data_IF_558610483193
#
_entry.id   IF_558610483193
#
_cell.length_a   1.000
_cell.length_b   1.000
_cell.length_c   1.000
_cell.angle_alpha   90.00
_cell.angle_beta   90.00
_cell.angle_gamma   90.00
#
_symmetry.space_group_name_H-M   'P 1'
#
loop_
_entity.id
_entity.type
_entity.pdbx_description
1 polymer ?
#
# COMPACT_ATOMS: atom_id res chain seq x y z
N UNK A 1 9.47 -3.78 24.12
CA UNK A 1 9.69 -2.55 23.60
C UNK A 1 8.03 -2.20 22.82
N UNK A 2 7.98 -0.86 22.71
CA UNK A 2 7.32 -0.55 21.31
C UNK A 2 7.29 -0.49 20.17
N UNK A 3 6.71 -1.09 18.89
CA UNK A 3 7.38 -0.88 17.79
C UNK A 3 6.71 0.38 17.01
N UNK A 4 7.80 1.29 16.61
CA UNK A 4 7.09 2.46 16.15
C UNK A 4 7.49 2.71 14.31
N UNK A 5 6.99 3.05 13.54
CA UNK A 5 6.77 3.23 12.14
C UNK A 5 6.60 4.87 11.81
N UNK A 6 6.96 5.30 11.09
CA UNK A 6 7.36 6.86 10.71
C UNK A 6 7.14 7.16 9.07
N UNK A 7 5.78 7.33 8.73
CA UNK A 7 5.65 7.27 7.40
C UNK A 7 5.44 9.37 6.97
N UNK A 8 6.43 9.30 6.59
CA UNK A 8 6.82 10.34 6.09
C UNK A 8 6.10 11.62 5.14
N UNK A 9 5.94 12.39 5.43
CA UNK A 9 4.92 13.34 4.68
C UNK A 9 3.76 13.31 4.19
N UNK A 10 2.71 12.30 4.53
CA UNK A 10 1.35 11.72 4.26
C UNK A 10 0.47 11.71 5.67
N UNK A 11 0.47 13.02 6.04
CA UNK A 11 -0.31 13.33 7.16
C UNK A 11 -1.75 13.95 6.47
N UNK A 12 -1.57 14.40 5.10
CA UNK A 12 -2.60 14.58 3.72
C UNK A 12 -3.29 13.31 3.41
N UNK A 13 -2.69 12.26 3.67
CA UNK A 13 -3.94 11.45 3.05
C UNK A 13 -3.74 10.29 4.35
N UNK A 14 -4.05 11.16 5.77
CA UNK A 14 -4.02 9.63 6.63
C UNK A 14 -5.20 9.35 6.87
N UNK A 15 -6.22 9.85 6.25
CA UNK A 15 -7.48 8.80 6.05
C UNK A 15 -7.59 7.68 4.99
N UNK A 16 -6.79 7.99 3.81
CA UNK A 16 -6.82 6.93 2.38
C UNK A 16 -5.92 5.77 3.41
N UNK A 17 -4.42 6.20 4.02
CA UNK A 17 -3.72 5.02 4.75
C UNK A 17 -4.34 4.57 5.59
N UNK A 18 -5.48 4.92 6.59
CA UNK A 18 -5.66 4.08 7.56
C UNK A 18 -6.95 3.14 7.05
N UNK A 19 -7.43 3.39 5.98
CA UNK A 19 -8.56 2.92 5.06
C UNK A 19 -7.81 1.41 3.87
N UNK A 20 -6.68 2.43 3.71
CA UNK A 20 -5.46 1.05 3.00
C UNK A 20 -4.96 -0.06 4.69
N UNK A 21 -4.55 0.45 5.39
CA UNK A 21 -4.13 -0.20 6.58
C UNK A 21 -5.08 -1.23 6.81
N UNK A 22 -6.37 -1.11 7.19
CA UNK A 22 -7.37 -1.46 7.80
C UNK A 22 -7.59 -2.62 6.62
N UNK A 23 -7.87 -2.32 5.10
CA UNK A 23 -8.21 -3.36 4.32
C UNK A 23 -6.91 -4.76 4.29
N UNK A 24 -5.70 -4.17 3.88
CA UNK A 24 -4.37 -4.97 4.18
C UNK A 24 -4.50 -6.24 5.24
N UNK A 25 -4.83 -5.50 6.55
CA UNK A 25 -4.61 -6.33 7.53
C UNK A 25 -6.02 -7.27 7.85
N UNK A 26 -7.04 -6.94 7.13
CA UNK A 26 -8.61 -7.65 7.02
C UNK A 26 -8.10 -8.73 5.85
N UNK A 27 -7.59 -8.42 4.53
CA UNK A 27 -7.29 -9.81 3.82
C UNK A 27 -6.24 -10.65 3.87
N UNK A 28 -5.63 -10.14 5.16
CA UNK A 28 -4.53 -11.21 5.31
C UNK A 28 -5.21 -11.86 6.47
N UNK A 29 -6.27 -12.19 7.12
CA UNK A 29 -7.12 -12.55 7.72
C UNK A 29 -6.62 -12.08 9.50
N UNK A 30 -5.98 -11.13 9.68
CA UNK A 30 -6.34 -10.32 10.92
C UNK A 30 -7.74 -9.97 10.87
N UNK A 31 -7.71 -9.65 12.59
CA UNK A 31 -8.96 -9.50 13.15
C UNK A 31 -8.86 -7.33 13.21
N UNK A 32 -9.87 -6.78 12.76
CA UNK A 32 -9.39 -5.53 12.93
C UNK A 32 -10.34 -4.73 13.51
N UNK A 33 -10.48 -3.88 14.48
CA UNK A 33 -11.59 -2.91 15.04
C UNK A 33 -10.68 -1.52 15.64
N UNK A 34 -10.73 -0.81 14.62
CA UNK A 34 -10.67 0.95 14.67
C UNK A 34 -11.68 1.78 15.71
N UNK A 35 -10.95 2.49 16.70
CA UNK A 35 -11.29 3.40 17.71
C UNK A 35 -11.11 4.82 16.93
N UNK A 36 -11.80 5.82 16.40
CA UNK A 36 -11.18 7.07 16.49
C UNK A 36 -11.77 8.07 17.27
N UNK A 37 -10.53 8.20 17.89
CA UNK A 37 -10.42 9.38 19.27
C UNK A 37 -10.09 10.59 18.52
N UNK A 38 -10.03 11.53 19.06
CA UNK A 38 -9.75 12.82 19.09
C UNK A 38 -8.03 13.15 18.91
N UNK A 39 -7.53 13.02 18.11
CA UNK A 39 -6.46 13.45 17.60
C UNK A 39 -5.71 11.93 17.05
N UNK A 40 -6.36 10.92 17.38
CA UNK A 40 -5.49 9.32 16.97
C UNK A 40 -6.89 8.45 17.20
N UNK A 41 -6.18 7.03 16.07
CA UNK A 41 -6.87 5.75 16.10
C UNK A 41 -6.44 4.89 16.88
N UNK A 42 -7.04 4.34 17.51
CA UNK A 42 -6.20 3.00 17.77
C UNK A 42 -6.87 2.14 16.78
N UNK A 43 -5.84 1.32 16.75
CA UNK A 43 -6.83 -0.34 15.67
C UNK A 43 -6.22 -1.48 16.53
N UNK A 44 -7.27 -2.07 17.21
CA UNK A 44 -6.99 -3.52 17.79
C UNK A 44 -7.09 -4.51 16.63
N UNK A 45 -5.43 -5.38 17.02
CA UNK A 45 -5.15 -6.36 15.84
C UNK A 45 -4.95 -7.60 16.69
N UNK A 46 -5.63 -8.72 15.98
CA UNK A 46 -5.35 -10.00 15.88
C UNK A 46 -5.19 -10.79 14.86
N UNK A 47 -4.47 -11.42 15.36
CA UNK A 47 -3.32 -12.13 14.03
C UNK A 47 -2.86 -13.50 14.62
N UNK A 48 -2.50 -14.47 14.05
CA UNK A 48 -2.59 -16.29 14.20
C UNK A 48 -2.34 -16.28 15.97
N UNK A 49 -3.16 -16.06 16.75
CA UNK A 49 -3.10 -15.89 17.68
C UNK A 49 -1.97 -14.67 18.81
N UNK A 50 -1.91 -14.04 18.22
CA UNK A 50 -1.04 -12.61 18.78
C UNK A 50 -1.85 -11.74 18.76
N UNK A 51 -2.04 -10.44 19.58
CA UNK A 51 -2.96 -10.00 19.92
C UNK A 51 -2.13 -7.94 20.14
N UNK A 52 -2.56 -7.25 19.98
CA UNK A 52 -2.15 -5.52 20.35
C UNK A 52 -2.83 -4.57 19.67
N UNK A 53 -2.32 -3.36 20.40
CA UNK A 53 -3.48 -2.51 19.47
C UNK A 53 -1.70 -1.35 19.15
N UNK A 54 -2.59 -1.29 17.51
CA UNK A 54 -1.68 0.10 16.41
C UNK A 54 -2.32 1.33 16.96
N UNK A 55 -1.61 2.10 18.06
CA UNK A 55 -1.54 3.74 18.01
C UNK A 55 -1.54 4.40 16.60
N UNK A 56 -2.44 5.00 16.32
CA UNK A 56 -1.58 6.12 14.86
C UNK A 56 -2.16 7.36 15.27
N UNK A 57 -1.23 8.36 14.97
CA UNK A 57 -1.00 9.73 15.38
C UNK A 57 -0.52 10.71 14.44
N UNK A 58 -0.68 12.14 14.39
CA UNK A 58 -0.07 13.06 13.12
C UNK A 58 1.14 13.16 14.55
N UNK A 59 1.90 13.61 13.89
CA UNK A 59 3.57 13.92 13.90
C UNK A 59 3.93 15.05 13.42
N UNK A 60 3.58 16.12 13.17
CA UNK A 60 3.77 17.10 12.34
C UNK A 60 3.55 16.82 10.87
N UNK A 61 4.22 16.92 10.07
CA UNK A 61 3.97 16.03 8.54
C UNK A 61 3.84 15.16 7.95
N UNK A 62 4.19 14.34 9.51
CA UNK A 62 4.39 12.52 9.09
C UNK A 62 3.61 11.87 9.85
N UNK A 63 3.22 10.83 9.42
CA UNK A 63 2.46 9.51 10.51
C UNK A 63 3.03 9.03 11.51
N UNK A 64 2.66 8.89 12.63
CA UNK A 64 3.38 7.87 13.52
C UNK A 64 2.50 6.21 14.28
N UNK A 65 3.42 5.72 13.99
CA UNK A 65 2.76 4.18 14.14
C UNK A 65 3.30 3.61 15.42
N UNK A 66 2.44 3.49 16.44
CA UNK A 66 2.80 2.62 17.79
C UNK A 66 2.38 1.49 17.65
N UNK A 67 2.87 0.55 18.00
CA UNK A 67 2.22 -0.79 18.26
C UNK A 67 2.86 -1.39 19.42
N UNK A 68 1.81 -1.65 20.27
CA UNK A 68 2.24 -2.51 21.21
C UNK A 68 1.51 -3.94 22.15
N UNK A 69 1.99 -4.66 21.80
CA UNK A 69 1.15 -6.41 21.77
C UNK A 69 0.76 -6.76 23.33
N UNK A 70 -0.04 -7.26 23.37
CA UNK A 70 -0.91 -7.16 24.99
C UNK A 70 -0.48 -7.92 25.74
N UNK A 71 0.33 -9.06 25.29
CA UNK A 71 1.53 -10.23 26.22
C UNK A 71 2.34 -9.77 26.19
N UNK A 72 3.14 -9.56 28.01
CA UNK A 72 4.40 -9.07 28.44
C UNK A 72 5.47 -10.41 28.15
N UNK A 73 5.27 -10.57 27.05
CA UNK A 73 6.69 -11.80 26.91
C UNK A 73 8.11 -10.70 26.05
N UNK A 74 9.04 -11.47 26.36
CA UNK A 74 10.71 -11.07 26.21
C UNK A 74 10.55 -10.37 24.83
N UNK A 75 11.21 -8.84 24.91
CA UNK A 75 11.52 -7.87 23.86
C UNK A 75 11.71 -8.90 22.36
N UNK A 76 10.27 -8.66 21.86
CA UNK A 76 10.34 -8.83 20.33
C UNK A 76 9.66 -7.47 19.20
N UNK A 77 10.42 -6.64 18.92
CA UNK A 77 9.66 -6.31 17.82
C UNK A 77 10.48 -6.74 16.59
N UNK A 78 9.98 -8.17 16.62
CA UNK A 78 10.37 -9.61 15.37
C UNK A 78 9.30 -10.00 15.76
N UNK A 79 7.97 -10.29 16.51
CA UNK A 79 7.06 -10.52 16.58
C UNK A 79 6.58 -11.39 14.94
N UNK A 80 6.04 -11.99 15.04
CA UNK A 80 4.71 -12.48 13.48
C UNK A 80 3.72 -11.00 13.03
N UNK A 81 3.21 -10.53 14.30
CA UNK A 81 2.18 -9.15 14.09
C UNK A 81 3.21 -8.30 13.41
N UNK A 82 4.56 -8.03 14.08
CA UNK A 82 4.89 -7.00 14.00
C UNK A 82 5.67 -6.63 12.34
N UNK A 83 6.14 -8.39 11.94
CA UNK A 83 6.79 -8.41 10.62
C UNK A 83 6.07 -8.19 9.54
N UNK A 84 4.71 -8.33 10.05
CA UNK A 84 3.46 -8.68 9.21
C UNK A 84 2.95 -7.07 8.71
N UNK A 85 2.83 -6.31 10.10
CA UNK A 85 2.89 -4.45 10.43
C UNK A 85 3.52 -3.66 9.27
N UNK A 86 4.90 -3.88 9.62
CA UNK A 86 5.96 -3.60 9.00
C UNK A 86 5.62 -3.76 7.44
N UNK A 87 5.80 -4.75 7.15
CA UNK A 87 5.66 -4.80 5.34
C UNK A 87 4.45 -4.35 5.15
N UNK A 88 3.15 -4.37 5.86
CA UNK A 88 1.83 -3.44 5.21
C UNK A 88 2.37 -1.96 5.25
N UNK A 89 2.29 -1.61 6.65
CA UNK A 89 3.09 -0.05 6.70
C UNK A 89 3.93 0.46 5.53
N UNK A 90 5.05 -0.12 5.37
CA UNK A 90 5.98 -0.08 3.88
C UNK A 90 5.32 0.23 2.70
N UNK A 91 4.70 -0.97 2.52
CA UNK A 91 4.02 -1.06 1.42
C UNK A 91 2.83 -0.11 1.02
N UNK A 92 2.00 0.69 2.07
CA UNK A 92 1.40 1.63 1.90
C UNK A 92 2.21 2.74 2.02
N UNK A 93 3.02 3.04 2.30
CA UNK A 93 4.05 4.35 2.59
C UNK A 93 4.15 4.69 0.84
N UNK A 94 5.27 3.67 0.59
CA UNK A 94 5.81 3.58 -0.69
C UNK A 94 4.40 3.57 -1.91
N UNK A 95 3.11 3.11 -1.67
CA UNK A 95 1.95 3.23 -2.80
C UNK A 95 2.02 4.77 -2.65
N UNK A 96 1.81 5.21 -1.38
CA UNK A 96 0.66 6.64 -1.42
C UNK A 96 1.86 7.59 -1.35
N UNK A 97 3.14 7.65 -1.54
CA UNK A 97 4.22 8.60 -1.69
C UNK A 97 4.08 8.72 -3.39
N UNK A 98 4.28 7.05 -3.85
CA UNK A 98 4.35 7.47 -5.46
C UNK A 98 2.96 8.01 -5.82
N UNK A 99 1.92 8.00 -5.40
CA UNK A 99 0.87 8.64 -5.83
C UNK A 99 0.50 9.72 -5.53
N UNK A 100 1.03 10.68 -4.00
CA UNK A 100 1.22 11.72 -4.20
C UNK A 100 2.44 12.95 -5.43
N UNK A 101 3.21 12.03 -5.26
CA UNK A 101 4.52 12.35 -6.47
C UNK A 101 4.32 12.89 -7.41
N UNK A 102 3.55 11.55 -8.22
CA UNK A 102 3.02 11.43 -9.45
C UNK A 102 2.02 12.78 -9.77
N UNK A 103 1.18 13.06 -9.04
CA UNK A 103 0.37 13.82 -9.12
C UNK A 103 0.83 15.26 -8.87
N UNK A 104 1.57 15.27 -8.28
CA UNK A 104 2.47 16.76 -8.27
C UNK A 104 3.59 17.14 -9.48
N UNK A 105 4.25 15.80 -10.07
CA UNK A 105 4.75 15.83 -11.58
C UNK A 105 3.37 16.24 -12.56
N UNK A 106 2.51 15.50 -12.89
CA UNK A 106 1.46 15.54 -13.34
C UNK A 106 0.82 16.66 -13.70
N UNK A 107 0.85 17.85 -12.11
CA UNK A 107 0.53 19.41 -11.91
C UNK A 107 1.42 20.19 -12.91
N UNK A 108 2.84 19.98 -12.20
CA UNK A 108 3.86 20.41 -12.99
C UNK A 108 3.96 20.68 -14.52
N UNK A 109 3.80 19.53 -15.27
CA UNK A 109 3.83 18.88 -16.86
C UNK A 109 2.57 18.87 -17.38
N UNK A 110 1.37 19.28 -16.76
CA UNK A 110 0.22 18.98 -17.69
C UNK A 110 0.14 19.59 -18.99
N UNK A 111 -1.02 18.72 -19.75
CA UNK A 111 -1.17 19.56 -20.87
C UNK A 111 -1.69 18.31 -21.96
N UNK A 112 -2.29 18.75 -23.28
CA UNK A 112 -2.86 17.19 -23.97
C UNK A 112 -1.77 16.73 -24.57
N UNK A 113 -0.66 17.13 -25.02
CA UNK A 113 0.19 16.02 -25.40
C UNK A 113 0.63 15.47 -23.95
N UNK A 114 0.92 15.57 -23.12
CA UNK A 114 0.87 15.25 -21.86
C UNK A 114 -0.06 13.74 -21.15
N UNK A 115 -1.35 14.15 -21.96
CA UNK A 115 -2.73 13.17 -21.80
C UNK A 115 -2.88 11.83 -22.87
N UNK A 116 -1.82 12.28 -24.33
CA UNK A 116 -1.72 11.34 -25.08
C UNK A 116 -0.52 10.55 -24.87
N UNK A 117 1.04 10.90 -24.16
CA UNK A 117 1.90 10.32 -23.96
C UNK A 117 1.55 9.28 -22.44
N UNK A 118 0.61 9.46 -21.36
CA UNK A 118 0.11 9.16 -20.41
C UNK A 118 -1.05 7.81 -20.81
N UNK A 119 -1.52 8.08 -22.27
CA UNK A 119 -2.45 6.92 -22.67
C UNK A 119 -1.56 6.14 -23.38
N UNK A 120 -0.25 6.22 -24.06
CA UNK A 120 0.80 4.90 -23.88
C UNK A 120 1.49 4.30 -23.16
N UNK A 121 1.79 4.82 -21.94
CA UNK A 121 2.19 4.90 -20.61
C UNK A 121 1.28 3.79 -20.23
N UNK A 122 0.05 4.22 -19.97
CA UNK A 122 -1.03 3.43 -19.61
C UNK A 122 -1.62 2.05 -20.31
N UNK A 123 -0.48 2.01 -21.36
CA UNK A 123 -1.44 0.79 -22.28
C UNK A 123 0.18 0.20 -22.09
N UNK A 124 1.18 0.28 -21.71
CA UNK A 124 2.79 -0.46 -21.06
C UNK A 124 2.66 -1.01 -20.10
N UNK A 125 1.79 0.02 -19.38
CA UNK A 125 1.70 -1.05 -17.99
C UNK A 125 1.09 -1.88 -18.02
N UNK A 126 -0.31 -1.49 -18.89
CA UNK A 126 -1.45 -2.44 -18.71
C UNK A 126 -0.58 -3.78 -18.94
N UNK A 127 0.37 -3.71 -20.25
CA UNK A 127 0.98 -5.26 -20.52
C UNK A 127 1.54 -5.87 -19.90
N UNK A 128 2.66 -5.33 -18.69
CA UNK A 128 3.18 -5.37 -17.55
C UNK A 128 2.59 -6.41 -16.90
N UNK A 129 1.40 -5.61 -16.18
CA UNK A 129 0.43 -6.35 -15.35
C UNK A 129 -0.37 -7.39 -15.54
N UNK A 130 -1.02 -8.04 -17.10
CA UNK A 130 -0.81 -9.13 -17.44
C UNK A 130 0.50 -9.91 -17.31
N UNK A 131 1.62 -9.57 -17.72
CA UNK A 131 2.68 -10.48 -17.88
C UNK A 131 2.80 -10.90 -16.24
N UNK A 132 2.95 -10.07 -15.10
CA UNK A 132 2.81 -10.02 -13.88
C UNK A 132 1.73 -11.30 -13.47
N UNK A 133 0.52 -10.87 -13.90
CA UNK A 133 -0.63 -11.91 -13.51
C UNK A 133 -0.30 -13.00 -14.01
N UNK A 134 -0.06 -13.54 -14.75
CA UNK A 134 -0.05 -14.57 -15.27
C UNK A 134 0.94 -15.13 -14.51
N UNK A 135 2.19 -14.88 -14.10
CA UNK A 135 3.63 -15.30 -13.55
C UNK A 135 2.91 -15.52 -11.76
N UNK A 136 2.41 -14.75 -11.07
CA UNK A 136 1.77 -14.71 -10.22
C UNK A 136 1.29 -16.38 -9.90
N UNK A 137 -0.06 -16.20 -11.15
CA UNK A 137 -0.83 -17.58 -11.39
C UNK A 137 0.21 -18.97 -11.42
N UNK A 138 1.02 -18.51 -12.22
CA UNK A 138 1.87 -20.32 -12.11
C UNK A 138 2.27 -20.40 -11.12
N UNK A 139 2.82 -19.73 -10.06
CA UNK A 139 3.68 -19.80 -9.11
C UNK A 139 2.57 -20.56 -7.72
N UNK A 140 1.55 -19.58 -7.74
CA UNK A 140 0.11 -20.20 -7.25
C UNK A 140 -0.37 -21.88 -7.57
N UNK A 141 -0.17 -21.93 -9.41
CA UNK A 141 -0.23 -23.21 -9.10
C UNK A 141 0.15 -24.42 -9.11
N UNK A 142 1.53 -23.80 -8.50
CA UNK A 142 2.62 -24.84 -8.01
C UNK A 142 3.09 -25.18 -6.48
N UNK A 143 1.89 -24.00 -6.09
CA UNK A 143 1.88 -24.05 -4.53
C UNK A 143 2.55 -23.35 -3.87
N UNK A 144 3.72 -22.80 -4.43
CA UNK A 144 3.68 -21.43 -4.26
C UNK A 144 3.29 -20.53 -3.05
N UNK A 145 3.80 -19.71 -1.89
CA UNK A 145 3.36 -18.45 -1.06
C UNK A 145 3.59 -17.24 -1.59
N UNK A 146 2.31 -16.57 -2.75
CA UNK A 146 2.03 -15.79 -3.52
C UNK A 146 1.74 -14.97 -2.58
N UNK A 147 0.86 -14.92 -1.26
CA UNK A 147 0.14 -14.35 -0.79
C UNK A 147 0.34 -12.52 -0.93
N UNK A 148 1.59 -12.42 -0.28
CA UNK A 148 1.90 -10.63 -0.86
C UNK A 148 2.17 -9.98 -2.03
N UNK A 149 2.68 -11.29 -2.86
CA UNK A 149 2.85 -10.60 -4.50
C UNK A 149 1.27 -10.63 -5.20
N UNK A 150 0.22 -11.25 -4.86
CA UNK A 150 -0.76 -11.38 -5.27
C UNK A 150 -1.82 -10.40 -4.22
N UNK A 151 -1.64 -10.08 -2.94
CA UNK A 151 -1.94 -8.91 -2.30
C UNK A 151 -2.01 -7.80 -3.45
N UNK A 152 -0.75 -7.54 -3.66
CA UNK A 152 -0.09 -6.36 -4.58
C UNK A 152 -0.63 -6.28 -5.57
N UNK A 153 -0.24 -7.26 -6.51
CA UNK A 153 -1.01 -7.48 -7.73
C UNK A 153 -2.67 -6.63 -8.01
N UNK A 154 -3.64 -7.32 -7.02
CA UNK A 154 -4.86 -7.08 -6.91
C UNK A 154 -4.67 -5.25 -6.68
N UNK A 155 -3.61 -4.65 -5.49
CA UNK A 155 -3.91 -3.30 -5.90
C UNK A 155 -3.17 -2.52 -6.88
N UNK A 156 -2.79 -3.14 -7.57
CA UNK A 156 -1.94 -2.78 -8.76
C UNK A 156 -3.08 -2.34 -9.45
N UNK A 157 -3.74 -3.94 -10.36
CA UNK A 157 -5.02 -3.41 -11.09
C UNK A 157 -6.17 -2.85 -10.68
N UNK A 158 -6.40 -2.40 -9.27
CA UNK A 158 -7.32 -1.42 -8.89
C UNK A 158 -7.00 -0.22 -9.40
N UNK A 159 -6.04 0.30 -8.92
CA UNK A 159 -4.86 1.43 -9.25
C UNK A 159 -5.15 1.83 -10.54
N UNK A 160 -4.38 0.88 -11.42
CA UNK A 160 -4.35 0.88 -13.00
C UNK A 160 -5.85 1.20 -13.24
N UNK A 161 -7.22 0.29 -13.17
CA UNK A 161 -8.89 1.11 -13.82
C UNK A 161 -8.84 2.15 -12.76
N UNK A 162 -8.14 2.54 -11.82
CA UNK A 162 -8.70 4.15 -11.21
C UNK A 162 -7.75 5.44 -12.20
N UNK A 163 -6.78 4.82 -12.70
CA UNK A 163 -5.96 5.83 -13.27
C UNK A 163 -6.09 5.90 -15.01
N UNK A 164 -6.71 4.75 -15.41
CA UNK A 164 -7.81 4.88 -16.41
C UNK A 164 -8.79 5.42 -16.75
N UNK A 165 -9.75 5.46 -15.95
CA UNK A 165 -11.07 5.98 -15.45
C UNK A 165 -10.52 7.88 -15.40
N UNK A 166 -9.45 8.17 -14.49
CA UNK A 166 -9.03 9.67 -14.40
C UNK A 166 -8.72 10.16 -15.41
N UNK A 167 -8.06 9.15 -16.32
CA UNK A 167 -7.45 9.86 -17.99
C UNK A 167 -8.95 10.02 -18.95
N UNK A 168 -9.43 9.82 -19.00
CA UNK A 168 -10.29 9.27 -19.38
C UNK A 168 -11.86 10.66 -19.12
N UNK A 169 -11.75 10.70 -17.90
CA UNK A 169 -12.24 12.14 -17.14
C UNK A 169 -11.23 13.55 -17.39
N UNK A 170 -10.25 13.44 -18.08
CA UNK A 170 -9.35 14.82 -18.35
C UNK A 170 -8.64 14.99 -16.84
N UNK A 171 -8.31 14.24 -15.73
CA UNK A 171 -7.82 14.05 -14.86
C UNK A 171 -6.63 14.01 -14.78
N UNK A 172 -5.70 14.10 -15.63
CA UNK A 172 -4.40 13.93 -16.26
C UNK A 172 -3.03 13.64 -14.96
N UNK A 173 -3.50 14.46 -13.84
CA UNK A 173 -2.62 14.73 -12.59
C UNK A 173 -2.83 13.15 -11.73
N UNK A 174 -4.16 13.34 -11.37
CA UNK A 174 -4.46 11.84 -10.56
C UNK A 174 -4.14 10.51 -11.38
N UNK A 175 -4.53 10.54 -12.63
CA UNK A 175 -3.91 9.42 -13.46
C UNK A 175 -2.44 9.30 -13.35
N UNK A 176 -1.75 9.94 -13.30
CA UNK A 176 -0.50 10.29 -12.94
C UNK A 176 0.46 9.85 -11.69
N UNK A 177 -0.56 10.15 -10.43
CA UNK A 177 -0.67 9.38 -9.41
C UNK A 177 -0.37 8.15 -9.60
N UNK A 178 -1.98 7.25 -9.99
CA UNK A 178 -2.12 6.19 -9.57
C UNK A 178 -1.39 5.22 -10.58
N UNK A 179 -1.02 5.71 -11.95
CA UNK A 179 0.22 4.91 -12.68
C UNK A 179 1.40 5.12 -11.75
N UNK A 180 2.20 5.83 -11.53
CA UNK A 180 3.12 6.00 -10.48
C UNK A 180 3.10 5.06 -9.81
N UNK A 181 1.90 4.80 -8.61
CA UNK A 181 1.92 3.83 -7.54
C UNK A 181 1.72 2.22 -8.03
N UNK A 182 0.66 2.35 -8.89
CA UNK A 182 1.28 0.59 -9.69
C UNK A 182 2.62 0.18 -10.36
N UNK A 183 3.18 1.39 -10.99
CA UNK A 183 4.60 0.77 -11.02
C UNK A 183 5.26 1.05 -9.96
N UNK A 184 5.20 1.39 -8.56
CA UNK A 184 6.02 0.68 -7.56
C UNK A 184 5.53 -0.48 -6.81
N UNK A 185 4.23 -0.23 -7.11
CA UNK A 185 3.44 -1.89 -6.46
C UNK A 185 4.17 -3.42 -7.57
N UNK A 186 3.98 -2.78 -8.96
CA UNK A 186 4.44 -3.95 -9.84
C UNK A 186 5.75 -4.61 -9.67
N UNK A 187 6.67 -3.51 -9.39
CA UNK A 187 8.46 -3.05 -9.16
C UNK A 187 8.18 -4.34 -7.43
N UNK A 188 7.59 -4.23 -6.66
CA UNK A 188 7.44 -4.65 -5.34
C UNK A 188 6.79 -6.64 -5.51
N UNK A 189 5.89 -6.43 -6.28
CA UNK A 189 5.61 -7.64 -6.73
C UNK A 189 6.38 -8.87 -7.92
N UNK A 190 7.21 -8.38 -8.21
CA UNK A 190 8.25 -8.76 -9.25
C UNK A 190 9.53 -8.97 -8.18
N UNK A 191 9.84 -8.64 -7.38
CA UNK A 191 11.03 -8.40 -6.36
C UNK A 191 10.76 -9.60 -5.26
N UNK A 192 9.31 -9.37 -5.09
CA UNK A 192 8.96 -10.59 -4.20
C UNK A 192 8.57 -12.29 -4.98
N UNK A 193 8.04 -12.18 -6.02
CA UNK A 193 7.90 -12.93 -7.15
C UNK A 193 9.76 -13.84 -7.17
N UNK A 194 10.65 -12.95 -7.36
CA UNK A 194 12.38 -13.34 -7.68
C UNK A 194 12.73 -13.68 -5.87
N UNK A 195 12.39 -13.88 -5.10
CA UNK A 195 12.42 -14.07 -3.76
C UNK A 195 12.08 -15.89 -3.21
N UNK A 196 11.00 -16.28 -4.30
CA UNK A 196 10.36 -17.84 -4.37
C UNK A 196 10.88 -18.78 -5.08
#
# INVERSE_FOLDING_TARGET
MPYTYYAHGLTTVHHLFLDRLVEVLKESGAEVVPDDSAGWTLIQIAWRGEYGALEVRRAGPDLQFVYRPDSPGEEKNTGPVVHHLTLALIDIDDELRAMIEGEEEGRLHGGDDAAEEMRRHLQDTGNELLSVRDEVRQLKERGEDVSRPERLLRRAETLYSGAASDLDAGRTPAALGKARAVETLLEKVEAGLGEI
#
